data_IF_076098071882
#
_entry.id   IF_076098071882
#
_cell.length_a   1.000
_cell.length_b   1.000
_cell.length_c   1.000
_cell.angle_alpha   90.00
_cell.angle_beta   90.00
_cell.angle_gamma   90.00
#
_symmetry.space_group_name_H-M   'P 1'
#
loop_
_entity.id
_entity.type
_entity.pdbx_description
1 polymer ?
#
# COMPACT_ATOMS: atom_id res chain seq x y z
N UNK A 1 -29.11 -8.66 1.53
CA UNK A 1 -27.52 -8.89 2.33
C UNK A 1 -28.16 -7.83 3.72
N UNK A 2 -28.04 -8.93 4.66
CA UNK A 2 -28.73 -8.34 6.16
C UNK A 2 -27.05 -7.92 6.65
N UNK A 3 -27.65 -6.48 7.12
CA UNK A 3 -25.43 -6.37 7.55
C UNK A 3 -25.81 -6.54 9.05
N UNK A 4 -24.48 -7.21 9.55
CA UNK A 4 -24.35 -8.13 10.54
C UNK A 4 -23.99 -6.64 11.41
N UNK A 5 -24.66 -6.53 12.76
CA UNK A 5 -24.00 -5.47 13.58
C UNK A 5 -23.24 -6.06 14.53
N UNK A 6 -22.33 -5.87 14.90
CA UNK A 6 -20.80 -6.09 15.76
C UNK A 6 -20.96 -5.26 17.08
N UNK A 7 -21.37 -5.06 17.95
CA UNK A 7 -20.75 -4.91 19.27
C UNK A 7 -19.92 -4.17 20.06
N UNK A 8 -19.17 -3.53 20.55
CA UNK A 8 -18.08 -2.23 20.60
C UNK A 8 -17.10 -3.92 21.42
N UNK A 9 -17.65 -4.32 22.57
CA UNK A 9 -16.95 -5.44 22.71
C UNK A 9 -16.93 -6.16 22.42
N UNK A 10 -17.40 -7.67 21.11
CA UNK A 10 -17.26 -8.21 20.61
C UNK A 10 -15.86 -7.43 19.10
N UNK A 11 -15.81 -5.90 19.42
CA UNK A 11 -15.00 -5.82 18.08
C UNK A 11 -13.43 -5.43 18.94
N UNK A 12 -13.55 -4.96 20.15
CA UNK A 12 -12.46 -4.91 20.68
C UNK A 12 -11.07 -6.11 20.73
N UNK A 13 -11.90 -7.14 20.88
CA UNK A 13 -10.20 -8.16 21.23
C UNK A 13 -9.96 -8.35 19.27
N UNK A 14 -11.24 -8.13 18.70
CA UNK A 14 -10.73 -8.71 16.77
C UNK A 14 -9.35 -7.18 16.51
N UNK A 15 -9.74 -6.09 17.04
CA UNK A 15 -8.52 -5.03 16.81
C UNK A 15 -7.47 -5.68 17.62
N UNK A 16 -7.41 -5.56 18.61
CA UNK A 16 -6.79 -6.09 19.60
C UNK A 16 -5.50 -7.46 18.61
N UNK A 17 -6.18 -8.22 17.98
CA UNK A 17 -5.23 -9.26 17.29
C UNK A 17 -4.98 -8.71 16.58
N UNK A 18 -5.39 -7.65 15.53
CA UNK A 18 -4.66 -7.34 14.49
C UNK A 18 -3.51 -6.30 14.58
N UNK A 19 -3.67 -5.35 16.10
CA UNK A 19 -2.53 -4.42 16.45
C UNK A 19 -1.42 -4.97 17.22
N UNK A 20 -2.16 -6.31 17.74
CA UNK A 20 -0.61 -7.21 18.36
C UNK A 20 -0.07 -8.61 17.43
N UNK A 21 -0.17 -8.42 15.92
CA UNK A 21 0.01 -9.62 15.15
C UNK A 21 1.85 -9.02 15.10
N UNK A 22 2.43 -10.23 14.94
CA UNK A 22 3.68 -10.29 14.86
C UNK A 22 4.12 -9.75 13.31
N UNK A 23 2.96 -10.76 12.32
CA UNK A 23 3.26 -10.26 10.96
C UNK A 23 3.34 -8.98 10.32
N UNK A 24 3.17 -8.20 10.96
CA UNK A 24 2.73 -6.75 10.45
C UNK A 24 4.27 -6.54 9.54
N UNK A 25 3.60 -6.05 8.34
CA UNK A 25 4.72 -5.33 7.25
C UNK A 25 5.45 -4.06 7.55
N UNK A 26 6.97 -4.46 7.92
CA UNK A 26 7.51 -3.09 8.01
C UNK A 26 7.84 -2.25 6.92
N UNK A 27 8.32 -0.99 7.07
CA UNK A 27 9.13 -0.55 6.03
C UNK A 27 10.20 -0.79 5.09
N UNK A 28 10.83 -2.03 5.29
CA UNK A 28 12.15 -2.81 4.95
C UNK A 28 11.43 -3.49 3.80
N UNK A 29 10.33 -4.60 4.65
CA UNK A 29 9.68 -5.44 3.74
C UNK A 29 8.99 -4.64 2.64
N UNK A 30 8.35 -3.53 2.84
CA UNK A 30 7.45 -3.10 1.66
C UNK A 30 8.63 -2.37 0.44
N UNK A 31 9.58 -1.99 1.30
CA UNK A 31 10.65 -1.63 0.35
C UNK A 31 11.07 -2.30 -0.86
N UNK A 32 11.49 -3.36 -0.15
CA UNK A 32 12.05 -4.77 -0.89
C UNK A 32 11.25 -5.11 -2.11
N UNK A 33 10.17 -5.36 -1.16
CA UNK A 33 8.54 -5.81 -2.48
C UNK A 33 8.37 -5.04 -3.83
N UNK A 34 8.54 -4.09 -3.74
CA UNK A 34 8.89 -2.43 -4.53
C UNK A 34 9.82 -2.89 -5.19
N UNK A 35 11.05 -2.85 -4.86
CA UNK A 35 12.42 -3.19 -5.78
C UNK A 35 12.69 -3.91 -6.64
N UNK A 36 11.94 -5.04 -6.78
CA UNK A 36 11.70 -5.72 -7.77
C UNK A 36 11.13 -5.43 -9.12
N UNK A 37 10.81 -4.26 -9.28
CA UNK A 37 10.00 -3.57 -10.08
C UNK A 37 11.19 -2.41 -10.63
N UNK A 38 12.28 -2.45 -9.90
CA UNK A 38 12.99 -0.99 -10.08
C UNK A 38 14.32 -1.99 -10.79
N UNK A 39 14.21 -2.12 -12.09
CA UNK A 39 15.20 -2.52 -13.26
C UNK A 39 16.51 -2.14 -13.32
N UNK A 40 16.44 -0.85 -12.96
CA UNK A 40 17.97 0.02 -13.55
C UNK A 40 18.62 0.01 -12.17
N UNK A 41 17.37 -0.35 -10.80
CA UNK A 41 18.62 -0.04 -9.16
C UNK A 41 18.31 1.65 -9.62
N UNK A 42 17.92 2.51 -9.27
CA UNK A 42 17.82 3.95 -9.50
C UNK A 42 16.62 4.44 -7.95
N UNK A 43 16.13 3.16 -7.59
CA UNK A 43 15.04 3.56 -6.40
C UNK A 43 13.68 4.16 -7.15
N UNK A 44 13.52 4.06 -8.16
CA UNK A 44 12.39 4.43 -8.70
C UNK A 44 11.65 3.04 -9.69
N UNK A 45 9.95 3.72 -9.76
CA UNK A 45 9.10 2.95 -10.62
C UNK A 45 8.58 3.31 -11.23
N UNK A 46 7.87 3.21 -12.76
CA UNK A 46 6.50 4.01 -13.35
C UNK A 46 5.73 3.88 -12.82
N UNK A 47 5.08 5.24 -12.48
CA UNK A 47 3.88 4.78 -11.97
C UNK A 47 2.57 4.07 -12.51
N UNK A 48 2.48 4.21 -13.89
CA UNK A 48 2.43 3.20 -14.71
C UNK A 48 2.10 1.49 -14.47
N UNK A 49 3.45 1.29 -14.21
CA UNK A 49 3.62 -0.02 -13.58
C UNK A 49 3.07 -0.35 -12.29
N UNK A 50 3.23 0.47 -11.39
CA UNK A 50 2.57 0.90 -9.87
C UNK A 50 1.34 0.17 -10.02
N UNK A 51 0.42 1.79 -11.20
CA UNK A 51 -1.33 1.47 -10.94
C UNK A 51 -1.70 -0.03 -11.24
N UNK A 52 -0.98 -0.60 -12.24
CA UNK A 52 -1.10 -2.25 -12.90
C UNK A 52 -0.85 -2.96 -11.85
N UNK A 53 0.03 -3.04 -10.98
CA UNK A 53 0.50 -3.97 -9.91
C UNK A 53 -1.02 -3.77 -8.61
N UNK A 54 -1.06 -2.55 -8.18
CA UNK A 54 -1.96 -2.12 -7.26
C UNK A 54 -3.55 -2.82 -7.55
N UNK A 55 -3.70 -2.75 -9.03
CA UNK A 55 -4.88 -2.81 -9.40
C UNK A 55 -5.45 -4.75 -9.44
N UNK A 56 -4.12 -5.53 -9.55
CA UNK A 56 -4.62 -6.53 -10.42
C UNK A 56 -3.83 -7.46 -9.47
N UNK A 57 -2.72 -7.40 -8.50
CA UNK A 57 -1.83 -8.16 -7.67
C UNK A 57 -2.70 -8.53 -6.04
N UNK A 58 -2.75 -8.92 -5.74
CA UNK A 58 -3.55 -9.75 -3.92
C UNK A 58 -4.65 -8.78 -3.92
N UNK A 59 -5.12 -7.95 -2.95
CA UNK A 59 -6.09 -7.52 -2.43
C UNK A 59 -6.34 -6.14 -3.76
N UNK A 60 -7.17 -6.24 -4.75
CA UNK A 60 -7.23 -5.45 -5.39
C UNK A 60 -8.01 -4.17 -5.30
N UNK A 61 -7.22 -3.12 -5.53
CA UNK A 61 -7.41 -1.63 -4.69
C UNK A 61 -8.63 -1.06 -6.29
N UNK A 62 -9.51 -0.19 -6.05
CA UNK A 62 -10.42 0.30 -7.40
C UNK A 62 -9.31 1.56 -7.78
N UNK A 63 -9.33 1.88 -9.39
CA UNK A 63 -9.07 3.19 -9.45
C UNK A 63 -9.34 4.16 -8.94
N UNK A 64 -10.48 4.32 -8.27
CA UNK A 64 -10.48 5.82 -7.38
C UNK A 64 -9.57 5.66 -6.20
N UNK A 65 -9.16 4.63 -5.42
CA UNK A 65 -8.43 4.40 -4.34
C UNK A 65 -6.85 4.01 -5.03
N UNK A 66 -6.11 4.14 -5.82
CA UNK A 66 -4.98 4.16 -6.76
C UNK A 66 -4.68 5.35 -6.55
N UNK A 67 -5.94 6.75 -7.45
CA UNK A 67 -5.46 7.75 -8.28
C UNK A 67 -5.49 8.55 -6.81
N UNK A 68 -6.12 7.99 -5.33
CA UNK A 68 -6.06 9.20 -3.98
C UNK A 68 -4.25 8.30 -3.50
N UNK A 69 -4.01 7.43 -4.13
CA UNK A 69 -2.54 6.92 -3.15
C UNK A 69 -1.47 7.79 -4.51
N UNK A 70 -1.79 7.68 -5.52
CA UNK A 70 -0.70 8.45 -6.44
C UNK A 70 -0.49 10.16 -6.69
N UNK A 71 -1.37 10.48 -5.82
CA UNK A 71 -1.40 12.10 -6.07
C UNK A 71 -0.34 12.47 -6.05
N UNK A 72 0.36 13.58 -6.48
CA UNK A 72 1.97 14.19 -6.01
C UNK A 72 3.04 13.43 -5.56
N UNK A 73 2.98 11.81 -6.35
CA UNK A 73 3.74 10.78 -5.94
C UNK A 73 4.90 10.57 -7.05
N UNK A 74 4.28 11.42 -8.07
CA UNK A 74 5.37 10.92 -9.60
C UNK A 74 5.78 12.32 -10.09
N UNK A 75 6.94 12.23 -10.67
CA UNK A 75 7.55 13.35 -10.97
C UNK A 75 7.16 13.64 -12.47
N UNK A 76 7.77 14.36 -12.79
CA UNK A 76 7.76 14.79 -14.51
C UNK A 76 8.00 13.95 -15.16
N UNK A 77 8.67 13.06 -15.19
CA UNK A 77 9.06 11.50 -16.01
C UNK A 77 7.93 10.58 -15.96
N UNK A 78 7.15 10.69 -15.00
CA UNK A 78 5.78 9.69 -14.39
C UNK A 78 6.57 8.57 -13.45
N UNK A 79 7.45 8.72 -13.05
CA UNK A 79 8.34 7.77 -12.28
C UNK A 79 7.62 8.40 -10.82
N UNK A 80 8.10 7.00 -9.56
CA UNK A 80 7.79 7.13 -8.34
C UNK A 80 9.09 6.88 -7.66
N UNK A 81 9.45 7.67 -6.64
CA UNK A 81 10.39 7.14 -5.58
C UNK A 81 9.74 6.38 -4.30
N UNK A 82 10.15 5.02 -4.62
CA UNK A 82 9.41 3.79 -4.01
C UNK A 82 9.37 4.08 -2.33
N UNK A 83 10.98 4.41 -1.90
CA UNK A 83 11.14 4.62 -0.23
C UNK A 83 9.99 5.87 0.37
N UNK A 84 10.06 7.10 -1.02
CA UNK A 84 9.23 8.19 -0.36
C UNK A 84 8.21 7.79 -0.59
N UNK A 85 7.31 7.01 -1.46
CA UNK A 85 6.35 6.69 -1.51
C UNK A 85 5.64 5.87 -0.07
N UNK A 86 6.51 4.73 -0.15
CA UNK A 86 6.11 3.78 1.10
C UNK A 86 6.04 4.85 2.22
N UNK A 87 7.34 5.82 2.40
CA UNK A 87 7.11 6.46 4.20
C UNK A 87 6.00 7.33 4.06
N UNK A 88 5.27 7.84 2.81
CA UNK A 88 4.00 8.65 2.96
C UNK A 88 2.72 7.97 3.38
N UNK A 89 2.87 6.54 2.99
CA UNK A 89 1.51 5.64 3.37
C UNK A 89 1.83 5.53 5.01
N UNK A 90 2.99 4.84 5.00
CA UNK A 90 3.47 4.63 6.60
C UNK A 90 2.85 5.69 7.77
N UNK A 91 2.77 6.96 6.95
CA UNK A 91 2.83 8.36 8.28
C UNK A 91 1.77 8.92 8.26
N UNK A 92 0.42 7.96 7.42
CA UNK A 92 -0.98 8.26 7.28
C UNK A 92 -1.54 7.41 8.62
#
# INVERSE_FOLDING_TARGET
MAAKRLEFEAFLPMLQHIVNDPNKGTFDDYVEGLRVFDKEGNGTVMGAELRIVLGTLGEKMSEAEIDGLMQGQEDENGSINFEAFVKHIMSI
#
